data_IF_526744471811
#
_entry.id   IF_526744471811
#
_cell.length_a   1.000
_cell.length_b   1.000
_cell.length_c   1.000
_cell.angle_alpha   90.00
_cell.angle_beta   90.00
_cell.angle_gamma   90.00
#
_symmetry.space_group_name_H-M   'P 1'
#
loop_
_entity.id
_entity.type
_entity.pdbx_description
1 polymer ?
#
# COMPACT_ATOMS: atom_id res chain seq x y z
N UNK A 1 -57.76 -11.92 39.85
CA UNK A 1 -57.88 -13.10 40.81
C UNK A 1 -58.88 -13.41 40.77
N UNK A 2 -58.86 -14.76 39.63
CA UNK A 2 -59.69 -15.94 39.33
C UNK A 2 -59.74 -17.13 39.37
N UNK A 3 -59.35 -18.07 40.66
CA UNK A 3 -59.91 -18.82 40.90
C UNK A 3 -59.72 -20.28 39.93
N UNK A 4 -58.87 -21.16 40.74
CA UNK A 4 -58.45 -22.58 40.66
C UNK A 4 -59.91 -23.57 40.24
N UNK A 5 -59.88 -24.45 39.47
CA UNK A 5 -60.69 -25.78 40.08
C UNK A 5 -60.51 -27.10 38.31
N UNK A 6 -60.12 -27.86 38.56
CA UNK A 6 -60.45 -29.11 38.01
C UNK A 6 -61.05 -29.86 36.95
N UNK A 7 -60.70 -30.57 35.93
CA UNK A 7 -61.36 -32.06 35.41
C UNK A 7 -59.87 -32.49 34.57
N UNK A 8 -59.33 -33.23 35.11
CA UNK A 8 -59.55 -35.38 35.10
C UNK A 8 -60.18 -35.86 33.98
N UNK A 9 -59.21 -36.49 33.23
CA UNK A 9 -59.22 -37.16 32.29
C UNK A 9 -59.42 -37.57 31.19
N UNK A 10 -59.33 -38.19 29.71
CA UNK A 10 -58.94 -39.69 29.31
C UNK A 10 -58.12 -39.64 28.24
N UNK A 11 -57.19 -40.48 27.81
CA UNK A 11 -56.67 -41.25 27.02
C UNK A 11 -56.92 -40.58 25.53
N UNK A 12 -56.12 -40.95 24.28
CA UNK A 12 -55.78 -42.10 23.65
C UNK A 12 -54.32 -41.56 22.89
N UNK A 13 -53.46 -42.86 23.20
CA UNK A 13 -52.31 -43.14 22.44
C UNK A 13 -52.16 -43.03 21.18
N UNK A 14 -51.68 -42.22 20.02
CA UNK A 14 -51.04 -42.61 19.14
C UNK A 14 -49.54 -42.59 19.03
N UNK A 15 -48.67 -43.20 18.57
CA UNK A 15 -47.72 -43.43 18.11
C UNK A 15 -46.25 -42.87 17.30
N UNK A 16 -45.62 -42.27 18.81
CA UNK A 16 -43.86 -42.23 17.93
C UNK A 16 -43.25 -42.92 16.99
N UNK A 17 -42.38 -41.61 16.46
CA UNK A 17 -41.42 -41.91 15.14
C UNK A 17 -42.05 -40.90 13.64
N UNK A 18 -41.81 -39.75 13.80
CA UNK A 18 -40.98 -38.92 12.20
C UNK A 18 -40.00 -38.04 13.56
N UNK A 19 -39.12 -38.31 13.54
CA UNK A 19 -37.93 -37.73 13.97
C UNK A 19 -36.65 -38.09 12.83
N UNK A 20 -36.46 -36.89 11.77
CA UNK A 20 -35.56 -36.84 11.05
C UNK A 20 -35.25 -35.55 9.74
N UNK A 21 -35.53 -33.95 11.03
CA UNK A 21 -35.47 -33.42 10.00
C UNK A 21 -33.97 -33.01 9.90
N UNK A 22 -33.38 -32.75 8.31
CA UNK A 22 -33.00 -31.43 7.55
C UNK A 22 -31.90 -32.12 6.90
N UNK A 23 -32.70 -31.25 5.58
CA UNK A 23 -31.65 -31.93 4.18
C UNK A 23 -30.45 -30.94 4.34
N UNK A 24 -29.22 -31.47 3.83
CA UNK A 24 -28.15 -30.39 2.62
C UNK A 24 -27.38 -29.41 3.51
N UNK A 25 -25.37 -29.82 4.03
CA UNK A 25 -24.49 -29.26 3.75
C UNK A 25 -23.68 -29.65 3.16
N UNK A 26 -23.49 -29.58 1.64
CA UNK A 26 -22.33 -29.57 1.08
C UNK A 26 -21.14 -29.06 1.57
N UNK A 27 -20.19 -29.52 2.22
CA UNK A 27 -18.81 -28.12 2.18
C UNK A 27 -18.69 -27.60 1.01
N UNK A 28 -19.06 -26.43 1.23
CA UNK A 28 -18.52 -25.05 0.93
C UNK A 28 -16.99 -25.59 0.35
N UNK A 29 -16.34 -25.97 -0.27
CA UNK A 29 -14.98 -25.27 0.20
C UNK A 29 -15.31 -23.80 -0.24
N UNK A 30 -14.84 -23.12 0.31
CA UNK A 30 -14.79 -21.43 0.44
C UNK A 30 -13.45 -21.80 -0.47
N UNK A 31 -13.45 -21.49 -1.82
CA UNK A 31 -12.27 -21.22 -3.01
C UNK A 31 -11.39 -20.04 -2.20
N UNK A 32 -10.48 -20.60 -1.88
CA UNK A 32 -9.53 -19.47 -1.15
C UNK A 32 -9.20 -18.72 -2.15
N UNK A 33 -9.97 -17.92 -1.69
CA UNK A 33 -9.99 -15.97 -2.61
C UNK A 33 -8.54 -15.79 -2.36
N UNK A 34 -7.62 -15.95 -3.15
CA UNK A 34 -6.38 -15.22 -3.07
C UNK A 34 -7.14 -13.85 -2.51
N UNK A 35 -7.13 -13.29 -1.27
CA UNK A 35 -7.58 -11.48 -1.27
C UNK A 35 -6.13 -10.93 -1.54
N UNK A 36 -5.91 -10.21 -2.80
CA UNK A 36 -5.34 -9.36 -2.79
C UNK A 36 -5.88 -8.21 -2.18
N UNK A 37 -5.70 -7.63 -1.37
CA UNK A 37 -5.94 -6.28 -0.49
C UNK A 37 -4.72 -5.27 -1.00
N UNK A 38 -5.60 -4.21 -1.00
CA UNK A 38 -4.68 -3.30 -1.62
C UNK A 38 -4.42 -1.56 -0.81
N UNK A 39 -3.39 -1.36 -1.13
CA UNK A 39 -3.26 -0.17 -0.65
C UNK A 39 -3.48 0.93 -1.67
N UNK A 40 -3.98 2.05 -1.28
CA UNK A 40 -4.95 3.10 -2.24
C UNK A 40 -4.18 4.73 -1.75
N UNK A 41 -3.72 5.03 -2.77
CA UNK A 41 -2.89 6.39 -2.75
C UNK A 41 -3.03 7.26 -3.89
N UNK A 42 -2.65 8.42 -3.32
CA UNK A 42 -2.54 10.03 -4.13
C UNK A 42 -1.20 10.33 -4.16
N UNK A 43 -0.64 10.73 -5.20
CA UNK A 43 0.49 11.29 -5.53
C UNK A 43 0.27 12.97 -5.94
N UNK A 44 1.09 13.93 -5.23
CA UNK A 44 1.41 15.49 -5.30
C UNK A 44 2.40 15.79 -5.25
N UNK A 45 2.55 16.47 -5.89
CA UNK A 45 3.93 17.70 -5.74
C UNK A 45 3.57 18.84 -5.90
N UNK A 46 4.72 20.06 -5.27
CA UNK A 46 3.73 21.59 -5.25
C UNK A 46 4.52 22.55 -6.21
N UNK A 47 5.20 21.94 -7.39
CA UNK A 47 5.54 22.68 -8.04
C UNK A 47 4.29 22.72 -9.24
N UNK A 48 3.87 23.69 -9.73
CA UNK A 48 3.06 24.28 -10.95
C UNK A 48 3.71 23.58 -12.37
N UNK A 49 3.70 22.35 -12.48
CA UNK A 49 4.60 21.97 -13.63
C UNK A 49 3.40 20.94 -13.99
N UNK A 50 3.06 20.92 -15.83
CA UNK A 50 2.22 19.93 -16.25
C UNK A 50 3.47 18.71 -16.57
N UNK A 51 3.05 17.68 -16.45
CA UNK A 51 3.50 16.26 -16.28
C UNK A 51 3.38 16.15 -18.02
N UNK A 52 4.47 15.54 -18.82
CA UNK A 52 4.71 15.51 -20.43
C UNK A 52 3.45 13.89 -20.39
N UNK A 53 3.11 13.49 -21.44
CA UNK A 53 2.18 12.51 -21.59
C UNK A 53 3.01 11.40 -21.77
N UNK A 54 4.29 11.51 -21.54
CA UNK A 54 5.76 10.57 -21.99
C UNK A 54 5.83 9.97 -20.09
N UNK A 55 5.40 11.08 -19.47
CA UNK A 55 5.63 10.41 -18.00
C UNK A 55 4.98 8.98 -17.64
N UNK A 56 5.82 8.61 -16.55
CA UNK A 56 5.69 7.32 -15.86
C UNK A 56 5.75 7.90 -14.32
N UNK A 57 4.35 7.32 -13.81
CA UNK A 57 4.66 7.48 -12.33
C UNK A 57 5.10 5.71 -12.08
N UNK A 58 5.88 5.67 -10.65
CA UNK A 58 5.87 4.69 -10.51
C UNK A 58 5.89 4.79 -8.75
N UNK A 59 4.93 3.58 -8.45
CA UNK A 59 4.72 3.60 -6.63
C UNK A 59 5.72 2.10 -6.35
N UNK A 60 5.90 2.19 -5.29
CA UNK A 60 7.18 1.39 -4.41
C UNK A 60 6.68 0.98 -3.64
N UNK A 61 6.35 -0.45 -2.60
CA UNK A 61 5.79 -0.80 -1.37
C UNK A 61 7.42 -1.23 -1.00
N UNK A 62 7.71 -0.75 -0.29
CA UNK A 62 8.97 -1.33 0.42
C UNK A 62 8.97 -1.99 1.60
N UNK A 63 9.70 -3.29 2.23
CA UNK A 63 10.28 -3.61 3.84
C UNK A 63 11.39 -2.99 3.87
N UNK A 64 11.35 -2.34 5.11
CA UNK A 64 12.29 -1.39 5.62
C UNK A 64 12.58 -1.96 6.71
N UNK A 65 11.99 -3.39 7.56
CA UNK A 65 12.07 -3.85 8.50
C UNK A 65 13.71 -4.39 9.24
N UNK A 66 14.32 -4.02 8.45
CA UNK A 66 15.63 -4.28 8.63
C UNK A 66 16.66 -2.94 8.63
N UNK A 67 16.92 -2.08 9.91
CA UNK A 67 17.41 -1.57 9.94
C UNK A 67 18.76 -0.48 9.31
N UNK A 68 20.12 -1.95 9.22
CA UNK A 68 21.21 -1.98 8.88
C UNK A 68 20.58 -2.47 7.30
N UNK A 69 19.98 -2.50 6.68
CA UNK A 69 20.32 -2.87 5.19
C UNK A 69 19.36 -2.23 3.85
N UNK A 70 19.80 -1.99 3.14
CA UNK A 70 18.72 -1.71 1.85
C UNK A 70 16.96 -2.29 1.56
N UNK A 71 16.34 -1.46 2.09
CA UNK A 71 14.97 -1.61 2.16
C UNK A 71 14.47 -2.81 0.94
N UNK A 72 13.47 -3.58 1.09
CA UNK A 72 13.89 -4.61 0.12
C UNK A 72 11.99 -4.54 -0.82
N UNK A 73 12.49 -4.40 -1.92
CA UNK A 73 10.85 -3.86 -2.69
C UNK A 73 10.16 -5.06 -2.63
N UNK A 74 8.77 -5.45 -2.29
CA UNK A 74 8.08 -6.01 -2.32
C UNK A 74 7.14 -6.26 -3.41
N UNK A 75 6.77 -4.97 -3.92
CA UNK A 75 5.88 -5.01 -5.02
C UNK A 75 6.35 -3.18 -5.89
N UNK A 76 6.05 -3.37 -7.34
CA UNK A 76 6.27 -2.12 -7.77
C UNK A 76 5.20 -1.82 -8.88
N UNK A 77 4.22 -0.55 -9.04
CA UNK A 77 3.10 -0.51 -9.65
C UNK A 77 3.82 0.63 -10.96
N UNK A 78 3.85 0.75 -12.23
CA UNK A 78 4.16 1.89 -12.95
C UNK A 78 2.51 2.31 -13.62
N UNK A 79 2.57 3.51 -13.67
CA UNK A 79 1.26 4.04 -15.02
C UNK A 79 2.12 4.68 -15.54
N UNK A 80 1.88 4.67 -16.97
CA UNK A 80 2.28 5.20 -17.96
C UNK A 80 1.48 6.06 -18.48
N UNK A 81 1.44 8.02 -18.59
CA UNK A 81 0.34 8.81 -18.93
C UNK A 81 -0.18 9.08 -17.75
N UNK A 82 0.47 9.08 -16.23
CA UNK A 82 -0.62 9.02 -15.65
C UNK A 82 -1.57 10.35 -14.73
N UNK A 83 -1.16 11.48 -16.32
CA UNK A 83 -2.18 12.69 -15.96
C UNK A 83 -1.70 13.82 -15.10
N UNK A 84 -3.27 14.24 -14.55
CA UNK A 84 -2.13 15.27 -13.51
C UNK A 84 -2.69 14.82 -12.39
N UNK A 85 -1.76 15.42 -11.27
CA UNK A 85 -1.92 15.68 -9.97
C UNK A 85 -3.24 16.16 -9.19
N UNK A 86 -4.08 15.44 -8.15
CA UNK A 86 -3.11 13.95 -7.61
C UNK A 86 -3.40 12.85 -8.54
N UNK A 87 -2.08 11.96 -8.61
CA UNK A 87 -2.19 11.12 -9.03
C UNK A 87 -2.53 9.86 -8.19
N UNK A 88 -3.90 9.42 -8.30
CA UNK A 88 -4.26 8.05 -7.74
C UNK A 88 -3.52 6.87 -8.04
N UNK A 89 -3.22 5.74 -7.18
CA UNK A 89 -2.71 4.56 -7.58
C UNK A 89 -2.86 3.82 -6.26
N UNK A 90 -2.99 2.52 -6.64
CA UNK A 90 -3.24 1.40 -5.95
C UNK A 90 -2.15 0.38 -6.48
N UNK A 91 -1.68 -0.30 -4.92
CA UNK A 91 -0.55 -1.19 -5.15
C UNK A 91 -1.29 -2.38 -4.42
N UNK A 92 -1.34 -3.46 -5.63
CA UNK A 92 -2.31 -4.84 -4.69
C UNK A 92 -0.47 -5.61 -3.80
N UNK A 93 -1.43 -5.95 -2.70
CA UNK A 93 -0.05 -7.07 -2.36
C UNK A 93 -1.09 -8.23 -1.31
N UNK A 94 -0.55 -9.55 -1.26
CA UNK A 94 -1.23 -10.71 -0.09
C UNK A 94 -1.01 -10.36 1.12
N UNK A 95 -1.99 -10.11 2.09
CA UNK A 95 -1.74 -9.77 3.21
C UNK A 95 -1.23 -11.02 3.88
N UNK A 96 -1.32 -12.39 3.72
CA UNK A 96 -0.70 -13.62 4.09
C UNK A 96 1.21 -12.89 4.19
N UNK A 97 2.04 -12.49 3.34
CA UNK A 97 3.39 -12.03 3.01
C UNK A 97 3.59 -11.10 4.25
N UNK A 98 2.60 -10.06 4.62
CA UNK A 98 2.91 -9.15 5.57
C UNK A 98 2.90 -9.20 7.29
N UNK A 99 4.24 -9.26 7.32
CA UNK A 99 4.57 -9.84 8.90
C UNK A 99 3.99 -8.46 10.27
N UNK A 100 3.21 -8.56 10.95
CA UNK A 100 2.60 -7.67 11.77
C UNK A 100 3.70 -6.81 12.26
N UNK A 101 4.99 -7.62 12.64
CA UNK A 101 6.08 -6.69 13.06
C UNK A 101 7.09 -5.86 12.14
N UNK A 102 6.70 -6.23 10.86
CA UNK A 102 7.34 -5.84 9.87
C UNK A 102 7.43 -4.12 9.10
N UNK A 103 8.29 -3.34 8.96
CA UNK A 103 7.92 -1.74 8.99
C UNK A 103 7.74 -1.78 7.38
N UNK A 104 6.66 -1.07 7.19
CA UNK A 104 6.47 -1.22 5.53
C UNK A 104 6.26 -0.06 5.13
N UNK A 105 6.78 0.62 3.59
CA UNK A 105 7.18 2.17 3.14
C UNK A 105 6.85 1.90 1.93
N UNK A 106 5.62 3.31 1.77
CA UNK A 106 5.74 3.32 -0.23
C UNK A 106 6.74 4.67 -0.31
N UNK A 107 7.26 4.33 -1.31
CA UNK A 107 8.10 5.79 -1.94
C UNK A 107 7.66 5.58 -3.66
N UNK A 108 7.36 7.28 -4.38
CA UNK A 108 6.98 7.43 -5.56
C UNK A 108 7.59 8.08 -6.04
N UNK A 109 7.94 8.10 -7.48
CA UNK A 109 9.07 8.23 -8.41
C UNK A 109 8.52 8.73 -9.42
N UNK A 110 8.61 9.91 -10.18
CA UNK A 110 8.25 10.17 -11.49
C UNK A 110 9.25 10.18 -13.07
N UNK A 111 9.13 9.55 -13.86
CA UNK A 111 10.33 9.43 -15.00
C UNK A 111 9.33 10.30 -15.79
N UNK A 112 10.40 11.39 -16.73
CA UNK A 112 10.10 11.64 -18.26
C UNK A 112 11.16 11.48 -18.79
N UNK A 113 11.16 10.54 -20.22
CA UNK A 113 12.43 10.10 -21.02
C UNK A 113 13.33 9.43 -20.44
N UNK A 114 12.97 8.80 -19.67
CA UNK A 114 13.91 7.62 -18.14
C UNK A 114 14.75 8.63 -17.39
N UNK A 115 14.18 9.74 -17.43
CA UNK A 115 14.66 10.63 -16.14
C UNK A 115 14.29 11.28 -15.05
N UNK A 116 14.48 10.76 -13.69
CA UNK A 116 13.64 10.85 -12.47
C UNK A 116 13.64 12.22 -12.22
N UNK A 117 12.31 12.98 -12.25
CA UNK A 117 11.61 14.00 -12.33
C UNK A 117 10.86 14.77 -10.89
N UNK A 118 10.90 13.75 -10.20
CA UNK A 118 9.72 13.82 -9.14
C UNK A 118 10.03 12.54 -8.49
N UNK A 119 10.18 12.74 -6.98
CA UNK A 119 10.73 11.83 -6.06
C UNK A 119 9.76 12.19 -4.58
N UNK A 120 9.20 10.94 -3.79
CA UNK A 120 9.07 10.78 -2.28
C UNK A 120 10.40 11.43 -1.68
N UNK A 121 10.87 12.77 -0.64
CA UNK A 121 11.49 12.74 -0.19
C UNK A 121 11.82 11.97 1.10
N UNK A 122 10.39 11.28 1.94
CA UNK A 122 10.60 10.56 2.68
C UNK A 122 10.08 9.34 2.69
N UNK A 123 9.88 8.62 3.70
CA UNK A 123 9.16 7.38 3.57
C UNK A 123 7.70 7.10 4.13
N UNK A 124 6.92 6.41 3.51
CA UNK A 124 5.64 6.83 3.87
C UNK A 124 5.21 5.48 4.81
N UNK A 125 4.62 5.24 6.23
CA UNK A 125 4.35 4.44 6.51
C UNK A 125 3.15 3.70 6.22
N UNK A 126 3.47 2.31 6.01
CA UNK A 126 1.82 1.81 5.29
C UNK A 126 1.68 0.19 6.04
N UNK A 127 0.40 -0.22 5.82
CA UNK A 127 0.37 -1.50 6.42
C UNK A 127 0.38 -2.22 8.26
N UNK A 128 1.75 -1.47 8.98
CA UNK A 128 1.89 -2.29 10.39
C UNK A 128 2.11 -0.81 11.48
N UNK A 129 2.60 -1.40 12.32
CA UNK A 129 2.71 -0.38 13.61
C UNK A 129 1.62 0.77 13.25
N UNK A 130 -0.01 1.07 13.25
CA UNK A 130 -0.91 1.58 13.05
C UNK A 130 -1.03 2.17 12.25
N UNK A 131 -0.21 2.34 10.84
CA UNK A 131 -0.11 2.71 9.77
C UNK A 131 -1.71 2.02 8.58
N UNK A 132 -2.77 2.32 8.33
CA UNK A 132 -3.26 1.63 7.67
C UNK A 132 -2.81 1.18 5.96
N UNK A 133 -3.75 0.98 4.91
CA UNK A 133 -3.65 0.96 3.36
C UNK A 133 -4.06 2.15 2.86
N UNK A 134 -3.86 3.55 3.35
CA UNK A 134 -4.59 4.64 2.79
C UNK A 134 -3.19 5.79 2.77
N UNK A 135 -3.06 6.54 1.80
CA UNK A 135 -1.63 7.08 1.84
C UNK A 135 -1.94 8.51 1.10
N UNK A 136 -1.32 9.56 1.26
CA UNK A 136 -1.25 10.68 0.65
C UNK A 136 0.25 10.98 0.16
N UNK A 137 0.84 10.69 -0.76
CA UNK A 137 2.45 11.10 -1.05
C UNK A 137 2.51 12.41 -1.49
N UNK A 138 3.57 13.18 -0.46
CA UNK A 138 4.15 14.54 -1.63
C UNK A 138 5.33 14.49 -2.08
N UNK A 139 5.45 14.39 -3.21
CA UNK A 139 6.82 14.49 -4.21
C UNK A 139 7.42 15.88 -3.90
N UNK A 140 8.77 15.88 -4.33
CA UNK A 140 9.53 17.06 -5.01
C UNK A 140 10.54 16.89 -6.19
N UNK A 141 10.82 17.62 -7.20
CA UNK A 141 11.52 17.99 -8.39
C UNK A 141 12.71 17.76 -7.92
N UNK A 142 13.42 17.24 -8.87
CA UNK A 142 15.00 16.57 -8.85
C UNK A 142 16.19 17.67 -8.82
N UNK A 143 15.32 19.07 -9.58
CA UNK A 143 16.38 19.57 -9.90
C UNK A 143 17.76 20.15 -9.46
N UNK A 144 17.36 20.44 -8.05
CA UNK A 144 18.14 20.32 -6.78
C UNK A 144 19.21 19.33 -7.07
N UNK A 145 19.77 18.65 -7.46
CA UNK A 145 20.95 17.51 -7.43
C UNK A 145 22.17 17.48 -8.40
N UNK A 146 21.57 17.84 -9.38
CA UNK A 146 22.28 17.78 -10.63
C UNK A 146 23.40 18.96 -10.64
N UNK A 147 23.33 20.12 -9.62
CA UNK A 147 24.07 21.13 -9.38
C UNK A 147 25.01 20.82 -8.27
N UNK A 148 25.27 20.08 -7.46
CA UNK A 148 26.13 19.82 -6.03
C UNK A 148 27.51 18.85 -6.21
N UNK A 149 26.86 18.36 -7.41
CA UNK A 149 28.46 17.27 -7.59
C UNK A 149 29.09 17.76 -8.55
N UNK A 150 29.55 18.94 -9.09
CA UNK A 150 29.97 20.01 -9.88
C UNK A 150 30.98 21.02 -9.35
N UNK A 151 30.65 21.78 -7.97
CA UNK A 151 30.89 22.45 -7.34
C UNK A 151 31.94 22.41 -6.68
N UNK A 152 32.62 21.18 -6.24
CA UNK A 152 33.96 20.56 -5.42
C UNK A 152 35.31 20.41 -5.84
N UNK A 153 34.75 20.35 -7.54
CA UNK A 153 36.28 19.88 -8.21
C UNK A 153 36.75 21.39 -9.17
N UNK A 154 36.83 22.27 -8.81
CA UNK A 154 37.13 23.46 -9.38
C UNK A 154 37.92 24.47 -8.51
N UNK A 155 38.19 23.89 -7.00
CA UNK A 155 38.86 25.06 -6.01
C UNK A 155 39.87 24.03 -5.70
N UNK A 156 40.90 23.48 -6.50
CA UNK A 156 42.25 23.16 -6.34
C UNK A 156 43.19 23.34 -7.87
N UNK A 157 43.37 24.47 -8.40
CA UNK A 157 44.56 24.91 -8.74
C UNK A 157 45.76 25.65 -7.88
N UNK A 158 46.26 24.85 -8.03
CA UNK A 158 47.78 25.52 -7.22
C UNK A 158 48.06 26.54 -8.11
N UNK A 159 48.09 28.00 -7.70
CA UNK A 159 48.85 29.31 -8.02
C UNK A 159 50.35 28.77 -8.57
N UNK A 160 50.89 29.50 -9.13
CA UNK A 160 51.90 29.35 -9.71
C UNK A 160 52.76 30.42 -9.21
N UNK A 161 54.12 30.12 -8.60
CA UNK A 161 54.62 31.24 -7.78
C UNK A 161 55.59 31.53 -8.99
N UNK A 162 55.33 32.89 -9.25
CA UNK A 162 56.03 33.32 -9.93
C UNK A 162 56.81 34.28 -8.48
N UNK A 163 58.52 34.20 -9.23
CA UNK A 163 59.87 35.32 -9.04
C UNK A 163 60.86 34.74 -9.03
N UNK A 164 61.64 34.98 -10.18
CA UNK A 164 62.59 35.28 -10.08
C UNK A 164 64.19 35.11 -9.39
#
# INVERSE_FOLDING_TARGET
MVTRTVQRSLIVLLAFVVSGLLPGRAPVYAASRFSNDRITGSAIYRERIALTPAAVFEATLEDASRADAAAKVIKKVRRKNPGQVPIAFEIPYDPRRIDSRGTYVLRASIYEDGRLRFTSTRAYPVLTHGHGSKVMVVMRGTSGDAGRGRARAHALAPHPHRKT
#
